data_IF_700442449508
#
_entry.id   IF_700442449508
#
_cell.length_a   1.000
_cell.length_b   1.000
_cell.length_c   1.000
_cell.angle_alpha   90.00
_cell.angle_beta   90.00
_cell.angle_gamma   90.00
#
_symmetry.space_group_name_H-M   'P 1'
#
loop_
_entity.id
_entity.type
_entity.pdbx_description
1 polymer ?
#
# COMPACT_ATOMS: atom_id res chain seq x y z
N UNK A 1 1.43 -63.67 -14.64
CA UNK A 1 0.78 -63.45 -13.58
C UNK A 1 -0.38 -64.60 -13.16
N UNK A 2 -0.34 -65.28 -12.17
CA UNK A 2 -1.19 -66.32 -12.12
C UNK A 2 -1.53 -66.01 -10.16
N UNK A 3 -3.36 -66.24 -10.22
CA UNK A 3 -3.66 -66.06 -8.90
C UNK A 3 -3.45 -67.11 -8.46
N UNK A 4 -2.80 -67.50 -6.93
CA UNK A 4 -3.11 -68.80 -6.23
C UNK A 4 -4.38 -68.90 -5.29
N UNK A 5 -4.46 -70.69 -5.24
CA UNK A 5 -5.87 -70.55 -4.36
C UNK A 5 -5.69 -69.61 -3.26
N UNK A 6 -4.94 -69.40 -2.30
CA UNK A 6 -4.23 -68.67 -0.96
C UNK A 6 -4.17 -67.16 -1.34
N UNK A 7 -4.76 -66.51 -2.47
CA UNK A 7 -5.05 -65.20 -2.67
C UNK A 7 -3.24 -64.69 -2.70
N UNK A 8 -2.23 -65.49 -3.01
CA UNK A 8 -1.09 -64.66 -3.50
C UNK A 8 -0.95 -64.42 -4.87
N UNK A 9 -0.54 -63.30 -5.54
CA UNK A 9 0.04 -63.10 -6.72
C UNK A 9 1.29 -64.16 -7.05
N UNK A 10 1.43 -64.55 -8.23
CA UNK A 10 2.57 -65.49 -8.59
C UNK A 10 3.37 -64.45 -9.70
N UNK A 11 4.12 -64.10 -10.11
CA UNK A 11 4.59 -63.20 -11.42
C UNK A 11 6.16 -63.88 -11.19
N UNK A 12 5.97 -65.00 -12.58
CA UNK A 12 7.23 -64.91 -13.22
C UNK A 12 8.12 -64.43 -13.67
N UNK A 13 9.49 -64.48 -13.87
CA UNK A 13 9.90 -63.58 -14.43
C UNK A 13 11.47 -63.88 -14.98
N UNK A 14 12.76 -63.90 -15.68
CA UNK A 14 13.42 -64.62 -16.31
C UNK A 14 14.36 -65.15 -15.52
N UNK A 15 14.65 -64.74 -14.14
CA UNK A 15 15.42 -64.74 -12.83
C UNK A 15 14.61 -65.74 -11.78
N UNK A 16 13.37 -65.78 -12.03
CA UNK A 16 12.57 -67.01 -11.04
C UNK A 16 11.41 -66.76 -10.54
N UNK A 17 10.84 -67.23 -9.58
CA UNK A 17 9.18 -66.96 -9.46
C UNK A 17 9.34 -65.85 -8.55
N UNK A 18 8.44 -65.11 -8.25
CA UNK A 18 8.03 -63.83 -7.26
C UNK A 18 6.66 -64.24 -6.82
N UNK A 19 6.56 -64.70 -5.38
CA UNK A 19 5.04 -64.39 -4.24
C UNK A 19 4.77 -63.28 -4.06
N UNK A 20 4.20 -62.45 -4.16
CA UNK A 20 3.36 -61.58 -3.37
C UNK A 20 2.47 -61.56 -2.67
N UNK A 21 2.56 -61.76 -1.46
CA UNK A 21 1.10 -61.76 -0.02
C UNK A 21 0.23 -60.42 -0.58
N UNK A 22 -0.76 -60.12 -1.05
CA UNK A 22 -1.47 -58.47 -0.91
C UNK A 22 -2.03 -58.10 0.01
N UNK A 23 -1.79 -59.19 1.39
CA UNK A 23 -2.39 -58.77 2.51
C UNK A 23 -1.11 -58.26 3.05
N UNK A 24 -0.03 -58.38 2.83
CA UNK A 24 1.23 -58.15 3.54
C UNK A 24 1.78 -56.66 2.62
N UNK A 25 1.25 -56.57 1.84
CA UNK A 25 2.00 -54.92 1.24
C UNK A 25 0.92 -54.18 2.40
N UNK A 26 1.43 -53.69 3.03
CA UNK A 26 1.48 -52.43 3.79
C UNK A 26 1.84 -50.71 3.17
N UNK A 27 0.61 -50.62 2.58
CA UNK A 27 1.61 -49.22 2.52
C UNK A 27 2.18 -48.31 3.55
N UNK A 28 3.21 -48.41 3.57
CA UNK A 28 3.84 -47.32 4.32
C UNK A 28 3.21 -45.90 4.49
N UNK A 29 1.85 -45.24 4.15
CA UNK A 29 1.96 -43.78 4.16
C UNK A 29 2.88 -43.20 5.31
N UNK A 30 4.16 -43.12 4.72
CA UNK A 30 5.38 -41.97 5.41
C UNK A 30 4.44 -40.26 5.07
N UNK A 31 3.46 -39.89 6.18
CA UNK A 31 2.92 -38.59 6.16
C UNK A 31 3.93 -37.59 5.15
N UNK A 32 4.71 -37.11 4.04
CA UNK A 32 5.74 -36.64 2.90
C UNK A 32 5.02 -35.19 3.57
N UNK A 33 5.75 -34.42 4.56
CA UNK A 33 5.79 -33.22 4.42
C UNK A 33 5.89 -32.53 3.19
N UNK A 34 5.08 -31.27 2.84
CA UNK A 34 5.73 -30.52 1.97
C UNK A 34 6.79 -29.73 2.53
N UNK A 35 7.46 -29.82 1.24
CA UNK A 35 9.16 -28.36 1.72
C UNK A 35 8.35 -27.50 1.05
N UNK A 36 9.06 -25.97 1.58
CA UNK A 36 8.93 -24.99 0.00
C UNK A 36 10.52 -24.79 -0.12
N UNK A 37 10.81 -25.79 -1.36
CA UNK A 37 12.17 -25.48 -2.16
C UNK A 37 12.69 -24.58 -2.41
N UNK A 38 12.10 -23.26 -2.41
CA UNK A 38 12.73 -22.01 -3.71
C UNK A 38 11.24 -20.81 -3.26
N UNK A 39 11.98 -19.31 -3.53
CA UNK A 39 11.40 -18.27 -3.71
C UNK A 39 11.77 -17.71 -4.96
N UNK A 40 11.09 -17.28 -6.18
CA UNK A 40 11.32 -16.53 -7.33
C UNK A 40 10.64 -15.09 -7.25
N UNK A 41 11.67 -13.90 -7.44
CA UNK A 41 11.01 -12.73 -7.85
C UNK A 41 11.55 -12.30 -9.26
N UNK A 42 10.14 -11.77 -9.90
CA UNK A 42 10.60 -11.21 -10.93
C UNK A 42 11.23 -12.08 -11.95
N UNK A 43 11.34 -13.78 -12.20
CA UNK A 43 11.57 -14.68 -12.37
C UNK A 43 13.19 -14.66 -12.06
N UNK A 44 13.70 -13.98 -11.12
CA UNK A 44 14.74 -14.72 -10.23
C UNK A 44 14.70 -15.21 -9.20
N UNK A 45 15.38 -16.36 -9.20
CA UNK A 45 15.51 -17.35 -8.28
C UNK A 45 16.47 -16.95 -7.05
N UNK A 46 15.91 -16.43 -5.66
CA UNK A 46 16.69 -16.31 -4.48
C UNK A 46 17.26 -17.27 -4.18
N UNK A 47 18.72 -16.92 -3.65
CA UNK A 47 19.28 -17.78 -2.98
C UNK A 47 19.45 -17.54 -1.50
N UNK A 48 19.81 -18.51 -0.20
CA UNK A 48 19.45 -18.27 0.84
C UNK A 48 20.68 -17.01 1.42
N UNK A 49 20.44 -16.20 1.69
CA UNK A 49 21.77 -14.84 2.30
C UNK A 49 21.46 -14.05 1.13
N UNK A 50 20.92 -14.13 -0.15
CA UNK A 50 21.31 -12.98 -1.58
C UNK A 50 20.69 -12.20 -0.88
N UNK A 51 21.63 -11.19 -1.43
CA UNK A 51 21.23 -9.65 -1.42
C UNK A 51 20.07 -8.83 -2.87
N UNK A 52 18.77 -9.20 -2.86
CA UNK A 52 18.19 -8.92 -3.82
C UNK A 52 17.76 -7.33 -3.56
N UNK A 53 17.91 -6.06 -4.57
CA UNK A 53 17.85 -4.83 -4.33
C UNK A 53 18.50 -4.10 -3.25
N UNK A 54 19.56 -4.84 -2.71
CA UNK A 54 20.17 -4.16 -1.59
C UNK A 54 19.81 -4.67 -0.15
N UNK A 55 18.38 -5.86 -0.14
CA UNK A 55 17.64 -5.96 0.91
C UNK A 55 18.01 -7.79 0.83
N UNK A 56 18.61 -8.48 1.75
CA UNK A 56 18.21 -9.86 2.20
C UNK A 56 17.26 -9.92 2.95
N UNK A 57 16.09 -10.95 1.43
CA UNK A 57 14.73 -11.31 1.27
C UNK A 57 14.95 -12.64 2.28
N UNK A 58 15.82 -13.58 2.17
CA UNK A 58 15.51 -14.80 2.52
C UNK A 58 17.08 -14.91 3.71
N UNK A 59 17.14 -14.49 4.69
CA UNK A 59 18.04 -14.69 5.33
C UNK A 59 18.28 -16.29 5.65
N UNK A 60 16.95 -17.61 5.91
CA UNK A 60 17.63 -18.96 6.25
C UNK A 60 16.43 -19.81 5.22
N UNK A 61 16.49 -20.65 4.89
CA UNK A 61 15.78 -21.81 4.40
C UNK A 61 14.42 -21.73 4.69
N UNK A 62 13.28 -21.73 4.01
CA UNK A 62 12.06 -21.34 4.13
C UNK A 62 11.30 -22.49 4.98
N UNK A 63 12.09 -23.51 5.32
CA UNK A 63 11.68 -24.57 5.90
C UNK A 63 11.82 -24.29 7.27
N UNK A 64 12.47 -23.57 7.64
CA UNK A 64 13.26 -23.00 9.29
C UNK A 64 12.71 -22.20 9.56
N UNK A 65 12.20 -20.99 8.45
CA UNK A 65 12.58 -19.87 9.20
C UNK A 65 10.72 -19.72 9.00
N UNK A 66 9.98 -20.58 8.14
CA UNK A 66 8.49 -20.05 8.05
C UNK A 66 8.02 -19.14 7.95
N UNK A 67 8.46 -18.25 7.40
CA UNK A 67 8.63 -16.24 6.91
C UNK A 67 9.05 -15.77 5.88
N UNK A 68 8.71 -15.23 5.43
CA UNK A 68 9.44 -14.11 4.40
C UNK A 68 8.45 -12.76 4.37
N UNK A 69 9.80 -12.35 4.07
CA UNK A 69 9.27 -10.69 4.14
C UNK A 69 9.52 -9.64 2.80
N UNK A 70 8.45 -9.24 2.39
CA UNK A 70 8.55 -8.74 1.34
C UNK A 70 8.46 -7.52 1.09
N UNK A 71 8.58 -6.17 0.36
CA UNK A 71 8.36 -5.19 0.19
C UNK A 71 7.36 -5.09 -0.83
N UNK A 72 6.60 -3.79 -0.47
CA UNK A 72 5.41 -3.70 -1.49
C UNK A 72 5.48 -3.90 -3.26
N UNK A 73 6.99 -3.84 -3.37
CA UNK A 73 7.36 -3.65 -4.88
C UNK A 73 6.84 -4.79 -5.63
N UNK A 74 7.55 -6.12 -4.59
CA UNK A 74 7.86 -7.52 -4.84
C UNK A 74 6.08 -8.28 -4.62
N UNK A 75 5.94 -7.66 -5.26
CA UNK A 75 4.06 -8.05 -5.16
C UNK A 75 3.99 -9.35 -6.29
N UNK A 76 4.84 -9.48 -7.22
CA UNK A 76 4.65 -10.86 -8.05
C UNK A 76 5.78 -11.75 -7.64
N UNK A 77 5.11 -12.78 -7.19
CA UNK A 77 6.35 -13.88 -6.54
C UNK A 77 5.74 -15.26 -6.84
N UNK A 78 6.67 -16.42 -6.58
CA UNK A 78 6.34 -17.98 -7.18
C UNK A 78 6.85 -18.50 -6.02
N UNK A 79 6.54 -19.78 -5.18
CA UNK A 79 6.72 -20.55 -4.33
C UNK A 79 7.21 -21.72 -5.18
N UNK A 80 8.17 -22.19 -4.82
CA UNK A 80 8.84 -23.37 -5.04
C UNK A 80 7.91 -24.49 -4.27
N UNK A 81 7.65 -25.88 -4.52
CA UNK A 81 7.17 -26.64 -3.63
C UNK A 81 7.93 -28.20 -4.06
N UNK A 82 8.18 -28.49 -2.75
CA UNK A 82 9.01 -30.69 -3.17
C UNK A 82 8.02 -31.19 -2.13
N UNK A 83 7.93 -32.43 -2.62
CA UNK A 83 7.29 -33.14 -1.91
C UNK A 83 8.50 -34.32 -1.49
N UNK A 84 8.22 -34.00 -0.32
CA UNK A 84 9.50 -35.42 0.91
C UNK A 84 9.03 -36.82 0.44
N UNK A 85 8.32 -36.93 -0.55
CA UNK A 85 7.66 -38.75 -1.34
C UNK A 85 8.40 -38.45 -2.40
N UNK A 86 9.75 -39.25 -2.05
CA UNK A 86 10.41 -39.39 -3.38
C UNK A 86 10.25 -40.56 -4.69
N UNK A 87 8.96 -40.88 -4.42
CA UNK A 87 8.37 -42.50 -4.91
C UNK A 87 7.73 -41.97 -6.23
N UNK A 88 7.18 -40.83 -6.21
CA UNK A 88 6.47 -40.59 -7.93
C UNK A 88 6.61 -39.05 -7.95
N UNK A 89 8.04 -38.49 -8.21
CA UNK A 89 8.21 -37.07 -8.37
C UNK A 89 6.68 -36.48 -8.99
N UNK A 90 6.71 -36.87 -10.34
CA UNK A 90 6.04 -36.37 -11.27
C UNK A 90 4.19 -36.49 -11.68
N UNK A 91 3.77 -37.48 -10.73
CA UNK A 91 2.65 -37.49 -10.37
C UNK A 91 2.38 -37.05 -9.43
N UNK A 92 2.37 -36.49 -8.57
CA UNK A 92 2.31 -35.22 -7.17
C UNK A 92 1.73 -34.14 -7.71
N UNK A 93 0.03 -34.39 -7.00
CA UNK A 93 -0.58 -32.53 -6.88
C UNK A 93 -0.41 -31.89 -5.87
N UNK A 94 -0.47 -30.69 -5.55
CA UNK A 94 -0.54 -29.50 -4.41
C UNK A 94 -1.78 -28.92 -4.43
N UNK A 95 -2.78 -29.16 -3.46
CA UNK A 95 -3.64 -27.98 -2.97
C UNK A 95 -3.11 -26.98 -2.27
N UNK A 96 -3.20 -25.88 -2.17
CA UNK A 96 -2.90 -24.68 -1.51
C UNK A 96 -3.99 -23.40 -1.39
N UNK A 97 -4.13 -23.04 -0.10
CA UNK A 97 -4.71 -22.29 -0.21
C UNK A 97 -4.13 -20.35 0.70
N UNK A 98 -3.88 -19.72 0.24
CA UNK A 98 -3.85 -18.14 0.71
C UNK A 98 -4.99 -17.57 1.73
N UNK A 99 -4.37 -17.98 3.08
CA UNK A 99 -5.17 -17.49 4.23
C UNK A 99 -4.68 -16.10 4.20
N UNK A 100 -5.81 -14.98 4.21
CA UNK A 100 -5.89 -13.57 4.03
C UNK A 100 -6.12 -12.79 2.92
N UNK A 101 -6.04 -13.57 1.72
CA UNK A 101 -6.74 -13.57 0.48
C UNK A 101 -7.64 -14.36 0.15
N UNK A 102 -7.57 -15.62 0.44
CA UNK A 102 -8.98 -16.53 -0.09
C UNK A 102 -8.76 -17.90 1.25
N UNK A 103 -9.65 -17.98 1.73
CA UNK A 103 -10.26 -19.73 2.18
C UNK A 103 -10.42 -20.87 1.40
N UNK A 104 -10.93 -20.77 0.05
CA UNK A 104 -10.24 -21.20 -0.84
C UNK A 104 -9.10 -22.40 -1.15
N UNK A 105 -9.57 -23.35 -0.90
CA UNK A 105 -8.32 -24.80 -1.96
C UNK A 105 -8.28 -24.65 -3.17
N UNK A 106 -7.34 -24.25 -3.99
CA UNK A 106 -6.45 -24.17 -4.88
C UNK A 106 -6.09 -25.61 -5.25
N UNK A 107 -6.03 -26.16 -6.52
CA UNK A 107 -5.09 -27.56 -6.82
C UNK A 107 -4.55 -27.08 -8.01
N UNK A 108 -3.10 -27.52 -7.85
CA UNK A 108 -1.55 -27.03 -8.94
C UNK A 108 -1.94 -28.24 -10.48
N UNK A 109 -1.86 -27.64 -11.28
CA UNK A 109 -1.73 -28.68 -12.24
C UNK A 109 -0.71 -29.78 -12.40
N UNK A 110 -0.84 -30.73 -12.93
CA UNK A 110 -0.40 -31.89 -12.67
C UNK A 110 1.32 -31.87 -13.27
N UNK A 111 1.67 -32.19 -12.66
CA UNK A 111 3.84 -31.92 -12.38
C UNK A 111 4.34 -30.19 -12.36
N UNK A 112 3.15 -29.33 -11.55
CA UNK A 112 3.49 -28.12 -11.15
C UNK A 112 3.54 -28.05 -10.01
N UNK A 113 4.95 -27.80 -9.71
CA UNK A 113 5.35 -28.24 -8.28
C UNK A 113 5.82 -26.42 -7.84
N UNK A 114 5.25 -25.82 -7.95
CA UNK A 114 5.01 -23.85 -7.83
C UNK A 114 3.80 -23.49 -7.98
N UNK A 115 3.59 -22.56 -6.96
CA UNK A 115 2.21 -21.57 -7.04
C UNK A 115 3.13 -19.60 -7.03
N UNK A 116 2.38 -19.45 -7.51
CA UNK A 116 2.75 -17.57 -8.45
C UNK A 116 1.67 -16.93 -7.77
N UNK A 117 1.59 -16.01 -7.14
CA UNK A 117 0.93 -14.83 -6.33
C UNK A 117 1.45 -13.78 -7.47
N UNK A 118 0.46 -12.88 -7.32
CA UNK A 118 0.36 -11.55 -8.29
C UNK A 118 -0.48 -10.62 -7.63
N UNK A 119 0.31 -9.09 -7.40
CA UNK A 119 -0.92 -8.09 -7.42
C UNK A 119 -1.41 -8.14 -5.90
N UNK A 120 -0.71 -8.89 -4.91
CA UNK A 120 -1.16 -9.38 -3.57
C UNK A 120 -0.96 -7.41 -2.93
N UNK A 121 -2.28 -7.28 -2.14
CA UNK A 121 -1.77 -5.55 -1.00
C UNK A 121 -0.84 -6.06 -0.39
N UNK A 122 -0.34 -4.97 0.58
CA UNK A 122 0.19 -4.97 1.91
C UNK A 122 -0.36 -5.68 3.01
N UNK A 123 -0.41 -6.82 3.60
CA UNK A 123 -0.74 -7.63 4.72
C UNK A 123 -0.17 -8.52 5.19
N UNK A 124 -0.26 -9.23 5.62
CA UNK A 124 -0.43 -10.73 6.71
C UNK A 124 -0.33 -11.85 5.98
N UNK A 125 -0.38 -13.12 5.19
CA UNK A 125 -1.12 -14.01 4.27
C UNK A 125 -0.34 -15.49 5.33
N UNK A 126 -0.97 -16.35 4.82
CA UNK A 126 -0.38 -17.46 5.45
C UNK A 126 -0.91 -18.57 4.33
N UNK A 127 0.42 -19.35 3.77
CA UNK A 127 0.05 -20.25 2.70
C UNK A 127 0.05 -21.41 3.19
N UNK A 128 -1.03 -22.07 3.20
CA UNK A 128 -0.70 -23.14 3.50
C UNK A 128 -1.28 -24.25 2.09
N UNK A 129 -0.25 -25.54 2.40
CA UNK A 129 0.20 -26.37 1.42
C UNK A 129 0.12 -28.00 1.24
N UNK A 130 -0.77 -28.83 1.14
CA UNK A 130 -0.53 -30.14 1.28
C UNK A 130 -0.50 -31.05 -0.13
N UNK A 131 -0.12 -32.33 -0.09
CA UNK A 131 -0.20 -32.82 -0.90
C UNK A 131 -1.19 -33.90 -1.36
N UNK A 132 -1.79 -34.07 -2.80
CA UNK A 132 -2.86 -34.78 -2.99
C UNK A 132 -2.65 -36.28 -3.64
N UNK A 133 -3.49 -37.19 -3.66
CA UNK A 133 -3.50 -38.17 -4.75
C UNK A 133 -4.37 -37.41 -5.92
N UNK A 134 -4.51 -38.44 -6.90
CA UNK A 134 -5.03 -38.53 -8.04
C UNK A 134 -6.34 -37.95 -7.85
N UNK A 135 -7.32 -38.64 -6.53
CA UNK A 135 -8.51 -38.34 -6.64
C UNK A 135 -9.05 -36.77 -5.45
N UNK A 136 -7.47 -36.34 -5.41
CA UNK A 136 -7.66 -35.12 -4.53
C UNK A 136 -8.06 -35.33 -3.07
N UNK A 137 -7.28 -36.63 -2.68
CA UNK A 137 -7.45 -37.25 -0.95
C UNK A 137 -6.32 -36.86 -0.49
N UNK A 138 -6.09 -36.08 0.89
CA UNK A 138 -4.59 -35.53 1.41
C UNK A 138 -3.88 -36.68 1.77
N UNK A 139 -2.67 -36.11 1.44
CA UNK A 139 -1.56 -37.53 1.14
C UNK A 139 -1.00 -37.08 2.81
N UNK A 140 -0.55 -35.67 2.55
CA UNK A 140 0.11 -35.45 3.88
C UNK A 140 -0.56 -34.05 4.52
N UNK A 141 -0.10 -34.07 5.95
CA UNK A 141 -0.20 -32.61 6.44
C UNK A 141 -0.21 -31.58 6.07
N UNK A 142 -0.85 -30.42 6.07
CA UNK A 142 -0.79 -29.33 6.16
C UNK A 142 0.68 -28.50 6.73
N UNK A 143 1.55 -28.12 5.13
CA UNK A 143 2.79 -27.04 5.76
C UNK A 143 2.42 -25.92 5.53
N UNK A 144 2.51 -24.77 6.00
CA UNK A 144 2.31 -23.27 6.53
C UNK A 144 3.38 -22.88 6.26
N UNK A 145 3.42 -21.51 5.58
CA UNK A 145 4.20 -20.01 5.35
C UNK A 145 4.06 -18.70 5.31
N UNK A 146 4.18 -18.19 6.35
CA UNK A 146 3.50 -17.02 6.80
C UNK A 146 4.53 -16.08 5.42
N UNK A 147 3.81 -14.97 5.00
CA UNK A 147 4.13 -13.97 3.61
C UNK A 147 3.91 -12.98 4.72
N UNK A 148 4.07 -12.14 4.44
CA UNK A 148 4.64 -10.23 5.29
C UNK A 148 4.79 -9.51 4.17
N UNK A 149 3.67 -8.73 3.40
CA UNK A 149 4.03 -7.69 2.49
C UNK A 149 3.81 -5.96 3.32
N UNK A 150 5.01 -5.12 3.16
CA UNK A 150 5.18 -4.29 3.69
C UNK A 150 4.87 -3.03 3.18
N UNK A 151 3.71 -2.53 3.97
CA UNK A 151 3.30 -1.25 3.50
C UNK A 151 3.99 -0.03 2.88
N UNK A 152 3.90 0.51 1.53
CA UNK A 152 4.95 1.60 0.77
C UNK A 152 4.91 2.85 1.76
N UNK A 153 6.20 3.40 1.78
CA UNK A 153 6.28 4.74 3.26
C UNK A 153 5.22 5.35 3.44
N UNK A 154 4.68 6.01 2.03
CA UNK A 154 3.57 7.05 2.12
C UNK A 154 2.37 6.24 2.76
N UNK A 155 2.19 5.13 2.92
CA UNK A 155 0.89 4.46 3.62
C UNK A 155 1.14 4.57 5.12
N UNK A 156 2.61 4.67 5.53
CA UNK A 156 3.10 4.09 6.64
C UNK A 156 2.12 5.60 7.78
N UNK A 157 2.21 5.19 9.08
CA UNK A 157 1.61 5.77 10.19
C UNK A 157 2.08 7.00 10.05
N UNK A 158 3.73 6.93 9.92
CA UNK A 158 4.45 7.97 9.91
C UNK A 158 3.61 8.93 9.03
N UNK A 159 3.74 8.91 7.78
CA UNK A 159 3.45 9.46 6.48
C UNK A 159 1.81 10.28 6.54
N UNK A 160 1.07 9.55 7.13
CA UNK A 160 -0.28 10.24 7.47
C UNK A 160 -0.27 11.19 8.86
N UNK A 161 0.46 11.07 10.04
CA UNK A 161 0.54 12.54 10.52
C UNK A 161 1.29 13.65 9.66
N UNK A 162 2.64 13.48 9.35
CA UNK A 162 3.29 14.16 8.45
C UNK A 162 2.00 14.69 6.96
N UNK A 163 1.42 14.47 6.91
CA UNK A 163 0.30 14.64 5.92
C UNK A 163 -0.98 15.83 6.70
N UNK A 164 -1.05 15.14 7.38
CA UNK A 164 -2.14 16.09 8.85
C UNK A 164 -1.47 16.98 8.92
N UNK A 165 -0.23 17.55 9.39
CA UNK A 165 0.66 18.52 10.00
C UNK A 165 1.01 19.18 9.08
N UNK A 166 1.11 19.09 7.53
CA UNK A 166 1.45 19.80 6.40
C UNK A 166 -0.28 20.19 5.65
N UNK A 167 -1.45 19.92 6.20
CA UNK A 167 -2.64 20.03 5.63
C UNK A 167 -3.01 21.24 6.94
N UNK A 168 -2.71 20.88 8.18
CA UNK A 168 -3.09 21.95 8.85
C UNK A 168 -2.06 22.92 8.74
N UNK A 169 -0.68 23.54 8.70
CA UNK A 169 0.01 24.31 8.10
C UNK A 169 -0.80 25.10 7.26
N UNK A 170 -0.97 24.36 6.01
CA UNK A 170 -1.17 24.61 4.71
C UNK A 170 -3.13 26.03 4.94
N UNK A 171 -3.98 25.45 5.83
CA UNK A 171 -5.29 25.40 6.60
C UNK A 171 -4.72 27.33 7.43
N UNK A 172 -3.51 26.92 8.01
CA UNK A 172 -3.31 28.29 8.67
C UNK A 172 -2.65 29.21 8.00
N UNK A 173 -1.61 28.64 7.12
CA UNK A 173 -1.43 30.06 5.71
C UNK A 173 -2.73 30.84 5.35
N UNK A 174 -3.33 29.77 4.47
CA UNK A 174 -4.68 30.53 3.96
C UNK A 174 -5.67 31.23 4.56
N UNK A 175 -5.58 31.17 6.05
CA UNK A 175 -6.02 31.97 6.95
C UNK A 175 -5.48 33.14 7.30
N UNK A 176 -3.61 33.08 7.38
CA UNK A 176 -3.09 34.13 7.61
C UNK A 176 -3.41 35.28 6.31
N UNK A 177 -3.15 34.68 5.25
CA UNK A 177 -3.20 35.48 3.85
C UNK A 177 -4.82 36.15 3.83
N UNK A 178 -5.34 35.51 4.32
CA UNK A 178 -7.20 35.74 3.93
C UNK A 178 -7.05 37.37 4.88
N UNK A 179 -6.29 37.04 6.47
CA UNK A 179 -6.68 38.27 7.11
C UNK A 179 -5.75 39.34 6.71
N UNK A 180 -4.32 39.04 6.00
CA UNK A 180 -3.84 40.31 5.71
C UNK A 180 -4.36 41.18 4.12
N UNK A 181 -4.88 40.52 3.69
CA UNK A 181 -6.22 40.80 2.33
C UNK A 181 -7.47 41.35 3.05
N UNK A 182 -7.71 41.36 4.19
CA UNK A 182 -8.90 41.88 4.49
C UNK A 182 -8.26 42.98 5.59
N UNK A 183 -7.38 42.94 6.32
CA UNK A 183 -6.60 44.43 6.56
C UNK A 183 -6.28 45.34 5.58
N UNK A 184 -5.71 44.63 4.57
CA UNK A 184 -4.98 45.68 3.19
C UNK A 184 -6.31 46.70 2.95
N UNK A 185 -7.66 45.76 2.37
CA UNK A 185 -8.66 46.03 2.34
C UNK A 185 -9.31 47.53 2.96
N UNK A 186 -9.78 46.96 4.26
CA UNK A 186 -9.82 47.82 5.29
C UNK A 186 -9.34 49.10 5.02
N UNK A 187 -7.94 48.95 5.40
CA UNK A 187 -6.80 50.60 5.05
C UNK A 187 -6.93 51.30 3.75
N UNK A 188 -7.76 50.48 3.09
CA UNK A 188 -7.58 51.35 1.42
C UNK A 188 -8.81 51.84 1.78
N UNK A 189 -9.83 51.75 2.22
CA UNK A 189 -11.44 51.86 2.56
C UNK A 189 -10.66 53.29 3.76
N UNK A 190 -10.45 53.36 4.48
CA UNK A 190 -9.93 54.37 5.64
C UNK A 190 -9.45 55.23 5.32
N UNK A 191 -8.54 55.03 4.15
CA UNK A 191 -7.65 56.27 3.46
C UNK A 191 -8.64 57.03 2.24
N UNK A 192 -9.45 56.10 1.69
CA UNK A 192 -10.22 56.82 0.74
C UNK A 192 -11.18 57.82 1.45
N UNK A 193 -11.74 57.38 2.44
CA UNK A 193 -12.51 58.16 3.26
C UNK A 193 -12.00 59.27 4.25
N UNK A 194 -10.71 59.33 4.56
CA UNK A 194 -10.03 60.40 5.19
C UNK A 194 -9.69 61.53 4.17
N UNK A 195 -9.22 61.35 2.99
CA UNK A 195 -9.21 61.93 1.39
C UNK A 195 -10.91 62.47 1.01
N UNK A 196 -11.89 62.13 1.24
CA UNK A 196 -13.16 62.54 1.31
C UNK A 196 -13.13 63.49 1.91
N UNK A 197 -12.93 63.40 3.33
CA UNK A 197 -13.28 64.14 4.70
C UNK A 197 -12.46 65.76 4.29
N UNK A 198 -11.43 65.61 4.30
CA UNK A 198 -10.39 66.63 3.57
C UNK A 198 -10.71 67.41 2.57
N UNK A 199 -11.08 66.48 1.25
CA UNK A 199 -11.80 67.34 0.11
C UNK A 199 -13.24 68.12 0.52
N UNK A 200 -13.65 67.75 1.13
CA UNK A 200 -14.76 68.02 1.47
C UNK A 200 -14.72 69.17 2.98
N UNK A 201 -13.58 69.26 3.59
CA UNK A 201 -13.23 69.82 4.51
C UNK A 201 -12.73 71.62 3.73
N UNK A 202 -12.08 71.03 2.31
CA UNK A 202 -11.18 72.06 1.33
C UNK A 202 -12.73 72.92 0.43
N UNK A 203 -13.89 72.80 0.47
CA UNK A 203 -14.70 72.96 -0.39
C UNK A 203 -15.35 73.79 0.59
N UNK A 204 -15.55 73.45 1.89
CA UNK A 204 -16.38 74.21 2.59
C UNK A 204 -15.42 75.34 3.18
N UNK A 205 -14.23 75.51 2.92
CA UNK A 205 -13.41 76.53 2.90
C UNK A 205 -13.15 77.88 2.43
N UNK A 206 -13.28 77.11 1.03
CA UNK A 206 -13.34 77.98 -0.33
C UNK A 206 -14.81 78.53 -0.12
N UNK A 207 -15.95 77.95 0.07
CA UNK A 207 -17.38 78.36 -0.34
C UNK A 207 -17.31 79.65 1.08
N UNK A 208 -16.68 79.28 2.07
CA UNK A 208 -17.06 81.01 3.54
C UNK A 208 -16.19 81.48 2.84
N UNK A 209 -15.02 81.41 2.06
CA UNK A 209 -14.37 82.74 1.88
C UNK A 209 -14.29 83.27 0.95
N UNK A 210 -15.78 82.45 -0.33
CA UNK A 210 -16.82 83.38 -0.97
C UNK A 210 -17.63 84.07 -0.36
N UNK A 211 -17.86 83.26 0.22
CA UNK A 211 -19.61 83.92 1.13
C UNK A 211 -19.41 84.98 2.04
N UNK A 212 -18.70 85.40 2.70
CA UNK A 212 -17.74 85.93 3.67
C UNK A 212 -17.47 87.19 3.05
N UNK A 213 -16.77 87.12 1.72
CA UNK A 213 -16.25 88.06 0.39
C UNK A 213 -17.10 88.89 0.35
N UNK A 214 -18.07 88.82 0.22
CA UNK A 214 -19.24 89.51 -0.46
C UNK A 214 -19.89 90.30 0.42
N UNK A 215 -20.62 90.08 2.28
CA UNK A 215 -20.99 90.94 2.67
C UNK A 215 -19.85 92.14 3.59
N UNK A 216 -18.30 91.28 3.56
CA UNK A 216 -17.48 92.02 3.90
C UNK A 216 -16.95 93.10 2.95
N UNK A 217 -17.13 93.20 1.55
CA UNK A 217 -16.75 94.13 0.52
C UNK A 217 -18.30 94.86 0.98
N UNK A 218 -19.45 94.31 0.99
CA UNK A 218 -20.13 95.67 0.90
C UNK A 218 -20.33 96.85 2.14
N UNK A 219 -19.31 96.40 3.16
CA UNK A 219 -18.98 97.01 4.35
C UNK A 219 -18.08 97.56 4.11
N UNK A 220 -16.85 97.33 3.72
CA UNK A 220 -15.69 97.80 3.25
C UNK A 220 -15.41 99.01 2.36
N UNK A 221 -16.71 98.93 0.98
CA UNK A 221 -16.87 99.84 0.27
C UNK A 221 -16.85 101.00 0.42
N UNK A 222 -18.85 101.09 1.44
CA UNK A 222 -18.84 102.21 1.87
C UNK A 222 -18.43 103.30 2.86
N UNK A 223 -17.00 102.24 3.54
CA UNK A 223 -16.47 102.85 4.79
C UNK A 223 -15.32 103.23 4.17
N UNK A 224 -14.85 102.79 3.19
CA UNK A 224 -13.87 104.02 2.23
C UNK A 224 -13.98 104.53 1.48
N UNK A 225 -15.25 104.49 1.03
CA UNK A 225 -15.56 106.29 0.37
C UNK A 225 -15.58 107.29 1.20
N UNK A 226 -16.25 107.37 2.98
CA UNK A 226 -16.39 108.02 3.80
C UNK A 226 -15.06 108.85 4.27
N UNK A 227 -13.95 107.85 4.12
CA UNK A 227 -12.50 107.65 5.13
C UNK A 227 -11.95 108.75 3.53
N UNK A 228 -12.74 108.80 2.49
CA UNK A 228 -11.76 109.33 1.40
C UNK A 228 -11.80 110.95 1.23
N UNK A 229 -13.80 110.91 1.76
CA UNK A 229 -14.19 112.27 1.86
C UNK A 229 -13.91 113.57 2.42
N UNK A 230 -12.53 112.78 3.65
CA UNK A 230 -11.95 113.56 4.48
C UNK A 230 -10.48 114.15 4.15
#
# INVERSE_FOLDING_TARGET
MVLSSDGNIIVGGMEGISFIAPQQITMHKNPAHVLFSGLTLFDHQLAVGEKFNHNVIMEEDLNISRHIELNYNYNAFTIQLASANLSIPEKSRFIYRLKGFSNRWLMTSEGQASVTFTNLEPGKYTLEVRTVDYNGVPLSPVSSLTISIKPPFYRSTLAYIIYTILLIALVFYLYKALQRRRKAAQARIELEKEKEIDASKQIFFININHELRTPLTLILSPLASIIREE
#
